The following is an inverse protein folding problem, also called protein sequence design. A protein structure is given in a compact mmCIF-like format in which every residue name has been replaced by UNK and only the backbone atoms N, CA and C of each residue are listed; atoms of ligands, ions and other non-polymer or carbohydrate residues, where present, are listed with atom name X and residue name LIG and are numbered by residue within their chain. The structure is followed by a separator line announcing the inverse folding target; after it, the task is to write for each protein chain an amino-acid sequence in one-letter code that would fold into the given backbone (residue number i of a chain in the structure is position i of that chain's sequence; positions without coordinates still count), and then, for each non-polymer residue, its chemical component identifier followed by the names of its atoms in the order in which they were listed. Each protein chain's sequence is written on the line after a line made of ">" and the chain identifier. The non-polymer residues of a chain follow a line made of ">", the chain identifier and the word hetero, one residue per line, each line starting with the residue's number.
data_IF_530567197632
#
_entry.id   IF_530567197632
#
_cell.length_a   1.000
_cell.length_b   1.000
_cell.length_c   1.000
_cell.angle_alpha   90.00
_cell.angle_beta   90.00
_cell.angle_gamma   90.00
#
_symmetry.space_group_name_H-M   'P 1'
#
loop_
_entity.id
_entity.type
_entity.pdbx_description
1 polymer ?
#
# COMPACT_ATOMS: atom_id res chain seq x y z
N UNK A 1 8.40 7.27 6.87
CA UNK A 1 7.39 7.33 5.98
C UNK A 1 6.09 7.07 6.74
N UNK A 2 5.14 8.61 6.29
CA UNK A 2 3.46 8.15 6.91
C UNK A 2 2.80 6.96 6.66
N UNK A 3 2.95 6.04 5.52
CA UNK A 3 2.33 5.06 5.23
C UNK A 3 2.76 4.06 5.86
N UNK A 4 4.30 4.06 6.18
CA UNK A 4 4.80 2.77 6.69
C UNK A 4 4.14 3.01 8.07
N UNK A 5 4.70 4.07 8.85
CA UNK A 5 3.62 4.05 9.96
C UNK A 5 2.15 3.44 9.99
N UNK A 6 1.34 4.25 9.12
CA UNK A 6 -0.02 3.94 9.70
C UNK A 6 -0.29 2.30 9.40
N UNK A 7 0.48 1.54 8.20
CA UNK A 7 0.24 0.15 8.22
C UNK A 7 1.06 -0.39 9.30
N UNK A 8 1.99 -0.19 9.62
CA UNK A 8 2.65 -0.62 11.00
C UNK A 8 1.61 -0.45 12.30
N UNK A 9 0.62 0.52 12.23
CA UNK A 9 -0.15 0.97 13.39
C UNK A 9 -1.59 -0.32 13.23
N UNK A 10 -1.77 -0.10 12.04
CA UNK A 10 -3.38 -1.36 11.36
C UNK A 10 -2.68 -2.40 11.86
N UNK A 11 -1.38 -3.08 11.89
CA UNK A 11 -0.82 -4.49 12.20
C UNK A 11 -0.69 -4.65 13.31
N UNK A 12 -0.60 -3.89 14.49
CA UNK A 12 -0.62 -4.22 15.85
C UNK A 12 -1.69 -3.83 16.18
N UNK A 13 -2.78 -2.81 15.84
CA UNK A 13 -4.28 -2.85 16.56
C UNK A 13 -5.14 -4.36 16.00
N UNK A 14 -4.46 -5.60 15.17
CA UNK A 14 -5.13 -6.31 14.88
C UNK A 14 -4.18 -7.60 15.43
N UNK A 15 -3.29 -7.02 16.44
CA UNK A 15 -2.24 -8.02 17.39
C UNK A 15 -1.53 -8.99 16.41
N UNK A 16 -0.99 -8.56 15.05
CA UNK A 16 -0.26 -9.52 14.09
C UNK A 16 1.03 -8.99 14.33
N UNK A 17 2.23 -10.05 14.20
CA UNK A 17 3.30 -9.71 14.36
C UNK A 17 3.84 -9.57 12.83
N UNK A 18 4.68 -9.19 13.06
CA UNK A 18 5.79 -9.15 11.31
C UNK A 18 5.81 -10.55 10.98
N UNK A 19 5.58 -11.75 11.73
CA UNK A 19 6.32 -13.02 10.99
C UNK A 19 4.52 -13.33 10.85
N UNK A 20 3.35 -13.39 11.44
CA UNK A 20 2.26 -13.78 11.31
C UNK A 20 2.08 -13.01 10.09
N UNK A 21 2.07 -11.79 9.80
CA UNK A 21 1.45 -10.66 8.29
C UNK A 21 2.12 -11.58 7.19
N UNK A 22 3.53 -11.99 7.52
CA UNK A 22 3.98 -12.44 6.67
C UNK A 22 3.22 -13.72 5.80
N UNK A 23 2.70 -14.47 7.06
CA UNK A 23 2.73 -15.62 6.39
C UNK A 23 1.08 -15.46 5.87
N UNK A 24 0.17 -14.78 6.66
CA UNK A 24 -1.06 -13.83 6.04
C UNK A 24 -1.12 -13.43 4.69
N UNK A 25 0.14 -12.79 4.20
CA UNK A 25 -0.23 -12.01 2.72
C UNK A 25 0.94 -12.35 1.75
N UNK A 26 1.80 -13.43 2.03
CA UNK A 26 2.54 -13.80 1.27
C UNK A 26 3.75 -13.13 0.76
N UNK A 27 3.88 -11.52 1.23
CA UNK A 27 5.04 -10.96 1.32
C UNK A 27 6.40 -11.29 2.47
N UNK A 28 7.26 -11.41 2.64
CA UNK A 28 8.65 -12.19 3.12
C UNK A 28 8.65 -11.10 4.27
N UNK A 29 8.93 -11.71 5.46
CA UNK A 29 9.55 -11.11 6.42
C UNK A 29 10.23 -9.93 6.57
N UNK A 30 10.96 -9.96 5.76
CA UNK A 30 12.23 -9.00 5.45
C UNK A 30 11.75 -7.68 4.70
N UNK A 31 10.88 -8.13 3.82
CA UNK A 31 10.20 -6.82 2.75
C UNK A 31 9.30 -5.87 3.76
N UNK A 32 8.40 -6.95 4.62
CA UNK A 32 7.75 -6.28 5.45
C UNK A 32 8.87 -5.12 6.97
N UNK A 33 9.61 -5.79 7.22
CA UNK A 33 10.17 -5.18 8.09
C UNK A 33 11.40 -3.86 7.67
N UNK A 34 11.63 -4.15 6.14
CA UNK A 34 11.97 -2.62 5.11
C UNK A 34 11.52 -1.81 5.41
N UNK A 35 9.73 -2.24 4.71
CA UNK A 35 9.02 -1.15 4.70
C UNK A 35 8.60 -0.36 5.99
N UNK A 36 8.49 -0.72 7.02
CA UNK A 36 8.27 -0.03 8.31
C UNK A 36 9.30 0.50 8.58
N UNK A 37 10.85 0.47 8.53
CA UNK A 37 11.87 0.54 8.92
C UNK A 37 12.30 2.04 8.12
N UNK A 38 12.07 1.76 6.38
CA UNK A 38 12.54 2.80 5.08
C UNK A 38 11.37 3.22 4.78
N UNK A 39 10.07 2.67 4.68
CA UNK A 39 9.35 3.06 3.72
C UNK A 39 9.33 2.62 2.27
N UNK A 40 10.31 1.34 1.97
CA UNK A 40 10.33 0.63 0.32
C UNK A 40 9.23 -0.19 0.65
N UNK A 41 8.86 -0.47 -0.68
CA UNK A 41 8.21 -1.50 -0.58
C UNK A 41 7.66 -1.35 -2.52
N UNK A 42 7.33 -2.46 -3.01
CA UNK A 42 6.66 -2.54 -3.88
C UNK A 42 5.22 -2.35 -3.78
N UNK A 43 4.68 -1.66 -4.93
CA UNK A 43 2.92 -1.88 -4.73
C UNK A 43 1.88 -2.45 -4.56
N UNK A 44 2.38 -3.63 -5.30
CA UNK A 44 1.76 -5.44 -5.17
C UNK A 44 1.99 -5.58 -3.32
N UNK A 45 3.24 -5.57 -3.30
CA UNK A 45 3.28 -6.13 -1.76
C UNK A 45 2.78 -5.60 -0.60
N UNK A 46 2.58 -3.99 -1.10
CA UNK A 46 1.34 -3.33 -0.04
C UNK A 46 0.10 -3.43 -0.67
N UNK A 47 -0.45 -3.54 -1.53
CA UNK A 47 -1.49 -4.13 -1.85
C UNK A 47 -1.92 -5.66 -0.95
N UNK A 48 -1.09 -6.47 -1.07
CA UNK A 48 -0.96 -7.80 -0.63
C UNK A 48 -1.26 -7.43 1.28
N UNK A 49 -0.14 -6.53 1.64
CA UNK A 49 0.02 -6.55 3.34
C UNK A 49 -1.85 -5.98 3.59
N UNK A 50 -2.04 -4.96 2.55
CA UNK A 50 -3.32 -4.15 2.90
C UNK A 50 -4.44 -5.19 2.98
N UNK A 51 -4.95 -5.87 1.96
CA UNK A 51 -5.70 -7.31 2.04
C UNK A 51 -5.56 -8.03 3.14
N UNK A 52 -4.71 -8.51 3.57
CA UNK A 52 -4.31 -8.72 4.84
C UNK A 52 -4.93 -8.63 6.21
N UNK A 53 -4.49 -6.93 6.03
CA UNK A 53 -5.37 -6.17 7.00
C UNK A 53 -6.48 -5.53 6.93
N UNK A 54 -7.32 -6.37 5.78
CA UNK A 54 -8.76 -5.59 5.55
C UNK A 54 -8.84 -4.08 5.47
N UNK A 55 -7.34 -3.59 4.64
CA UNK A 55 -7.37 -2.11 4.39
C UNK A 55 -7.28 -1.69 2.65
N UNK A 56 -8.03 -3.02 2.35
CA UNK A 56 -7.76 -2.92 0.50
C UNK A 56 -8.47 -1.70 0.47
N UNK A 57 -9.08 -1.08 0.85
CA UNK A 57 -10.46 0.38 0.59
C UNK A 57 -9.38 1.53 0.11
N UNK A 58 -8.45 1.04 0.92
CA UNK A 58 -7.57 2.51 1.72
C UNK A 58 -6.52 2.44 -0.02
N UNK A 59 -6.28 1.02 -0.62
CA UNK A 59 -5.64 0.80 -1.80
C UNK A 59 -6.65 1.81 -2.94
N UNK A 60 -7.58 1.29 -3.15
CA UNK A 60 -8.49 1.44 -3.87
C UNK A 60 -8.69 3.04 -3.76
N UNK A 61 -8.60 3.69 -2.91
CA UNK A 61 -8.69 4.94 -2.40
C UNK A 61 -7.59 5.65 -2.55
N UNK A 62 -6.64 5.58 -3.43
CA UNK A 62 -5.71 5.99 -3.55
C UNK A 62 -5.26 6.66 -4.57
N UNK A 63 -4.90 7.87 -4.48
CA UNK A 63 -5.32 8.65 -6.11
C UNK A 63 -6.39 9.09 -6.01
N UNK A 64 -7.50 8.73 -5.51
CA UNK A 64 -8.73 8.97 -5.91
C UNK A 64 -10.06 10.54 -5.57
N UNK A 65 -8.32 11.04 -5.13
CA UNK A 65 -8.96 12.49 -4.86
C UNK A 65 -8.55 13.42 -5.43
N UNK A 66 -7.27 13.13 -6.75
CA UNK A 66 -6.81 13.58 -7.96
C UNK A 66 -7.76 13.97 -8.43
N UNK A 67 -7.65 15.21 -9.06
CA UNK A 67 -8.90 15.78 -9.82
C UNK A 67 -8.67 14.92 -11.16
N UNK A 68 -9.96 14.82 -11.64
CA UNK A 68 -10.53 13.84 -12.78
C UNK A 68 -10.18 14.55 -13.99
N UNK A 69 -9.94 15.37 -13.89
CA UNK A 69 -9.25 16.94 -15.43
C UNK A 69 -8.21 16.69 -15.50
N UNK A 70 -7.29 16.74 -14.36
CA UNK A 70 -5.92 16.40 -14.39
C UNK A 70 -5.72 15.00 -15.13
N UNK A 71 -6.19 13.60 -14.92
CA UNK A 71 -6.26 12.43 -15.37
C UNK A 71 -6.65 12.62 -16.90
N UNK A 72 -7.71 13.63 -17.39
CA UNK A 72 -8.01 13.49 -18.57
C UNK A 72 -7.22 14.13 -19.62
N UNK A 73 -6.42 15.22 -19.01
CA UNK A 73 -5.42 16.11 -19.32
C UNK A 73 -4.31 14.95 -20.09
N UNK A 74 -3.62 14.21 -19.29
CA UNK A 74 -2.62 13.66 -19.58
C UNK A 74 -3.01 12.58 -20.51
N UNK A 75 -4.12 11.81 -20.37
CA UNK A 75 -4.80 11.08 -21.24
C UNK A 75 -4.76 11.41 -22.46
N UNK A 76 -5.21 12.71 -22.70
CA UNK A 76 -5.51 13.45 -24.00
C UNK A 76 -4.45 13.52 -24.82
N UNK A 77 -3.44 14.34 -23.87
CA UNK A 77 -1.64 14.59 -24.85
C UNK A 77 -0.99 13.14 -25.14
N UNK A 78 -1.27 12.17 -24.30
CA UNK A 78 -0.56 11.14 -24.99
C UNK A 78 -1.54 10.52 -25.84
N UNK A 79 -2.95 10.64 -26.48
CA UNK A 79 -3.57 10.50 -27.02
C UNK A 79 -2.89 11.38 -28.48
N UNK A 80 -2.70 12.64 -28.37
CA UNK A 80 -2.22 13.02 -29.60
C UNK A 80 -0.91 12.98 -30.39
N UNK A 81 -0.22 11.88 -29.34
CA UNK A 81 1.08 11.69 -29.72
C UNK A 81 0.74 10.93 -30.54
#
# INVERSE_FOLDING_TARGET
>A
MEVAKRMKTLRRRVNLSRKKLSEACGVSYSSIKRFEETGNISLLSLTKMAIALDAEGDIKKLFSQVPYRSIQEVINEQKKL
#
